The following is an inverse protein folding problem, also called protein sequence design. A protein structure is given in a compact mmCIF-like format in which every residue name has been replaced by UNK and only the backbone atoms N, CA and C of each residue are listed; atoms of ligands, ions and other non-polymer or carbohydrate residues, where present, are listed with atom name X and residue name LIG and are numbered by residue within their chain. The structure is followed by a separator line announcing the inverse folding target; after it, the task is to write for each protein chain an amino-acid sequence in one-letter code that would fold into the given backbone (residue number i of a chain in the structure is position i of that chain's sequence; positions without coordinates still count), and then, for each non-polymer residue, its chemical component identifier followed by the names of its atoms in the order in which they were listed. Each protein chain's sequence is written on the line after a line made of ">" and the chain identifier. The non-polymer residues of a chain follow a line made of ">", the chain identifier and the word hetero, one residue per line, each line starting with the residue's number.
data_IF_496757255732
#
_entry.id   IF_496757255732
#
_cell.length_a   1.000
_cell.length_b   1.000
_cell.length_c   1.000
_cell.angle_alpha   90.00
_cell.angle_beta   90.00
_cell.angle_gamma   90.00
#
_symmetry.space_group_name_H-M   'P 1'
#
loop_
_entity.id
_entity.type
_entity.pdbx_description
1 polymer ?
#
# COMPACT_ATOMS: atom_id res chain seq x y z
N UNK A 1 -0.51 -2.18 -61.42
CA UNK A 1 0.57 -2.03 -60.35
C UNK A 1 -0.92 -1.65 -59.27
N UNK A 2 -0.82 -2.41 -58.40
CA UNK A 2 -2.20 -1.73 -57.32
C UNK A 2 -1.42 -1.25 -56.14
N UNK A 3 -1.68 0.08 -55.78
CA UNK A 3 -1.27 1.20 -54.38
C UNK A 3 -1.52 0.59 -53.15
N UNK A 4 -0.78 0.54 -52.56
CA UNK A 4 -1.15 -0.06 -51.13
C UNK A 4 -2.29 0.58 -50.38
N UNK A 5 -3.26 0.12 -49.76
CA UNK A 5 -4.04 1.32 -49.15
C UNK A 5 -3.62 1.87 -48.25
N UNK A 6 -3.77 3.60 -48.41
CA UNK A 6 -3.22 4.17 -47.15
C UNK A 6 -3.42 3.71 -45.63
N UNK A 7 -2.49 3.45 -44.83
CA UNK A 7 -3.03 3.07 -43.69
C UNK A 7 -2.69 4.59 -42.97
N UNK A 8 -3.92 4.84 -42.30
CA UNK A 8 -4.05 5.91 -41.47
C UNK A 8 -4.08 5.53 -39.85
N UNK A 9 -3.22 6.17 -38.87
CA UNK A 9 -3.58 5.60 -37.50
C UNK A 9 -3.56 6.90 -36.62
N UNK A 10 -4.69 7.24 -35.86
CA UNK A 10 -4.90 8.45 -34.96
C UNK A 10 -4.52 7.63 -33.43
N UNK A 11 -3.43 8.49 -33.18
CA UNK A 11 -2.78 8.05 -31.48
C UNK A 11 -3.47 9.67 -30.86
N UNK A 12 -3.91 9.11 -29.51
CA UNK A 12 -3.97 10.21 -28.52
C UNK A 12 -3.25 9.71 -27.64
N UNK A 13 -2.41 10.79 -27.53
CA UNK A 13 -1.39 10.77 -26.23
C UNK A 13 -1.47 11.96 -24.94
N UNK A 14 -1.70 10.93 -23.52
CA UNK A 14 -1.70 11.97 -22.90
C UNK A 14 -0.20 11.74 -22.25
N UNK A 15 -0.09 13.20 -21.80
CA UNK A 15 1.74 13.38 -21.62
C UNK A 15 1.36 14.23 -19.74
N UNK A 16 2.12 14.15 -18.94
CA UNK A 16 2.32 15.01 -17.65
C UNK A 16 3.13 16.05 -18.25
N UNK A 17 3.64 16.78 -17.26
CA UNK A 17 4.43 17.91 -17.25
C UNK A 17 5.33 17.54 -16.48
N UNK A 18 6.55 17.52 -16.77
CA UNK A 18 7.65 16.74 -16.23
C UNK A 18 8.26 18.07 -14.88
N UNK A 19 7.58 19.52 -15.07
CA UNK A 19 7.85 20.23 -14.37
C UNK A 19 7.17 20.10 -12.94
N UNK A 20 7.92 19.77 -11.99
CA UNK A 20 6.66 19.89 -10.43
C UNK A 20 5.60 21.14 -10.54
N UNK A 21 4.64 20.67 -10.47
CA UNK A 21 3.71 21.76 -10.40
C UNK A 21 3.58 22.14 -8.85
N UNK A 22 3.82 23.67 -8.41
CA UNK A 22 4.27 24.52 -7.14
C UNK A 22 2.78 24.81 -6.68
N UNK A 23 1.69 24.46 -6.15
CA UNK A 23 0.42 25.58 -5.49
C UNK A 23 0.44 25.56 -3.57
N UNK A 24 0.88 26.68 -3.58
CA UNK A 24 1.02 26.68 -1.99
C UNK A 24 -0.37 26.96 -1.40
N UNK A 25 -0.87 26.22 -0.23
CA UNK A 25 -1.78 26.05 0.21
C UNK A 25 -2.48 27.35 0.10
N UNK A 26 -3.68 27.18 0.21
CA UNK A 26 -4.72 28.41 0.06
C UNK A 26 -4.66 29.09 -1.26
N UNK A 27 -3.86 28.59 -2.13
CA UNK A 27 -3.97 29.30 -3.60
C UNK A 27 -5.82 28.78 -4.70
N UNK A 28 -5.99 29.97 -5.08
CA UNK A 28 -6.75 29.97 -5.50
C UNK A 28 -7.14 29.66 -7.03
N UNK A 29 -7.40 28.22 -7.76
CA UNK A 29 -7.84 27.79 -8.90
C UNK A 29 -8.66 28.00 -9.70
N UNK A 30 -8.41 28.20 -11.41
CA UNK A 30 -9.27 28.23 -11.58
C UNK A 30 -9.27 27.02 -12.49
N UNK A 31 -11.01 26.80 -12.68
CA UNK A 31 -11.52 25.72 -13.12
C UNK A 31 -12.35 26.38 -14.09
N UNK A 32 -12.39 25.65 -15.77
CA UNK A 32 -12.75 25.90 -17.01
C UNK A 32 -14.58 25.73 -16.49
N UNK A 33 -14.87 24.60 -15.66
CA UNK A 33 -16.42 24.68 -16.24
C UNK A 33 -17.19 24.79 -14.76
N UNK A 34 -16.62 25.64 -13.88
CA UNK A 34 -17.27 25.77 -12.47
C UNK A 34 -18.62 26.92 -12.38
N UNK A 35 -19.41 26.87 -11.98
CA UNK A 35 -20.31 27.68 -11.76
C UNK A 35 -19.79 29.30 -10.15
N UNK A 36 -20.06 30.24 -11.21
CA UNK A 36 -19.60 31.27 -10.03
C UNK A 36 -19.71 31.27 -8.79
N UNK A 37 -20.73 30.88 -7.96
CA UNK A 37 -20.87 30.28 -6.94
C UNK A 37 -20.09 29.55 -5.92
N UNK A 38 -19.36 29.35 -6.45
CA UNK A 38 -18.05 28.10 -5.79
C UNK A 38 -16.49 28.09 -6.07
N UNK A 39 -15.94 28.55 -4.86
CA UNK A 39 -14.23 29.17 -5.08
C UNK A 39 -13.43 27.72 -5.04
N UNK A 40 -12.51 27.08 -5.79
CA UNK A 40 -11.38 26.28 -5.10
C UNK A 40 -10.57 26.87 -4.98
N UNK A 41 -9.90 26.16 -3.57
CA UNK A 41 -8.27 26.18 -3.26
C UNK A 41 -7.75 25.28 -2.52
N UNK A 42 -6.42 25.18 -2.96
CA UNK A 42 -5.60 24.20 -2.67
C UNK A 42 -5.52 24.01 -1.19
N UNK A 43 -5.84 22.99 -0.27
CA UNK A 43 -6.02 22.73 1.14
C UNK A 43 -4.68 22.28 1.47
N UNK A 44 -3.49 21.77 0.49
CA UNK A 44 -2.53 20.83 1.06
C UNK A 44 -1.47 21.26 -0.15
N UNK A 45 -0.34 21.55 -0.10
CA UNK A 45 0.73 21.53 -1.09
C UNK A 45 0.70 20.47 -1.84
N UNK A 46 0.74 20.68 -3.23
CA UNK A 46 1.02 19.48 -3.96
C UNK A 46 2.05 18.76 -3.88
N UNK A 47 1.74 17.32 -3.65
CA UNK A 47 3.12 16.28 -3.86
C UNK A 47 3.36 16.10 -4.61
N UNK A 48 4.85 15.61 -4.68
CA UNK A 48 5.93 15.51 -5.71
C UNK A 48 5.50 14.34 -6.39
N UNK A 49 5.81 13.90 -8.08
CA UNK A 49 5.67 13.47 -8.81
C UNK A 49 6.23 11.61 -7.78
N UNK A 50 5.41 10.73 -8.11
CA UNK A 50 5.92 9.44 -7.90
C UNK A 50 7.46 9.72 -8.56
N UNK A 51 8.51 8.59 -8.03
CA UNK A 51 9.73 8.44 -8.79
C UNK A 51 9.41 6.82 -10.01
N UNK A 52 9.38 7.25 -11.19
CA UNK A 52 9.41 5.82 -12.12
C UNK A 52 10.61 4.80 -11.40
N UNK A 53 9.74 3.53 -11.74
CA UNK A 53 10.92 2.75 -11.42
C UNK A 53 11.30 2.69 -12.30
N UNK A 54 12.73 3.13 -13.13
CA UNK A 54 13.99 2.77 -14.17
C UNK A 54 14.67 1.65 -13.95
N UNK A 55 15.35 1.13 -12.72
CA UNK A 55 16.16 0.16 -12.31
C UNK A 55 15.09 -1.15 -12.75
N UNK A 56 15.68 -2.30 -13.42
CA UNK A 56 15.17 -3.41 -14.19
C UNK A 56 15.68 -4.80 -12.80
N UNK A 57 16.33 -4.10 -11.94
CA UNK A 57 16.59 -5.28 -10.50
C UNK A 57 15.23 -4.97 -9.30
N UNK A 58 15.10 -4.17 -9.50
CA UNK A 58 13.77 -3.60 -8.54
C UNK A 58 12.38 -4.16 -8.82
N UNK A 59 11.89 -3.90 -9.99
CA UNK A 59 11.03 -4.64 -10.84
C UNK A 59 10.99 -6.43 -10.75
N UNK A 60 11.81 -7.06 -10.67
CA UNK A 60 11.51 -8.31 -10.57
C UNK A 60 11.52 -9.08 -9.57
N UNK A 61 11.90 -8.34 -8.02
CA UNK A 61 11.84 -8.60 -7.10
C UNK A 61 10.27 -8.31 -6.69
N UNK A 62 9.43 -6.95 -7.38
CA UNK A 62 8.18 -6.73 -7.03
C UNK A 62 7.24 -7.78 -7.74
N UNK A 63 7.40 -8.25 -9.12
CA UNK A 63 7.13 -9.30 -9.93
C UNK A 63 6.92 -10.61 -9.08
N UNK A 64 8.58 -10.67 -8.49
CA UNK A 64 8.60 -11.91 -7.87
C UNK A 64 7.43 -12.03 -6.42
N UNK A 65 7.17 -10.97 -6.12
CA UNK A 65 5.56 -10.97 -4.83
C UNK A 65 4.51 -11.93 -5.55
N UNK A 66 3.85 -10.94 -6.43
CA UNK A 66 2.86 -11.95 -6.92
C UNK A 66 2.57 -13.39 -7.08
N UNK A 67 3.97 -13.94 -7.08
CA UNK A 67 4.02 -15.50 -7.08
C UNK A 67 4.04 -16.04 -5.74
N UNK A 68 4.35 -15.11 -4.58
CA UNK A 68 5.11 -15.32 -3.58
C UNK A 68 4.11 -15.75 -2.56
N UNK A 69 3.55 -17.11 -2.03
CA UNK A 69 2.76 -17.23 -0.88
C UNK A 69 2.67 -16.25 0.42
N UNK A 70 2.02 -17.17 0.95
CA UNK A 70 1.64 -16.73 2.76
C UNK A 70 2.75 -16.82 3.90
N UNK A 71 3.85 -17.41 3.04
CA UNK A 71 5.24 -17.96 4.00
C UNK A 71 6.26 -16.87 4.41
N UNK A 72 5.48 -15.26 3.93
CA UNK A 72 6.55 -13.97 4.22
C UNK A 72 5.78 -13.80 5.89
N UNK A 73 4.83 -13.82 5.95
CA UNK A 73 4.10 -13.53 7.00
C UNK A 73 4.63 -14.66 8.25
N UNK A 74 5.13 -15.34 8.73
CA UNK A 74 5.76 -16.57 9.59
C UNK A 74 7.27 -15.73 10.20
N UNK A 75 7.66 -14.51 9.72
CA UNK A 75 9.18 -14.24 9.46
C UNK A 75 8.85 -12.47 9.43
N UNK A 76 8.91 -11.95 10.84
CA UNK A 76 9.65 -10.40 10.90
C UNK A 76 10.21 -9.54 9.83
N UNK A 77 11.17 -10.20 10.03
CA UNK A 77 12.32 -10.22 8.83
C UNK A 77 11.75 -10.44 7.29
N UNK A 78 11.90 -11.27 6.86
CA UNK A 78 11.33 -11.56 5.58
C UNK A 78 10.31 -10.56 5.30
N UNK A 79 9.31 -10.37 6.11
CA UNK A 79 8.27 -9.13 6.18
C UNK A 79 8.74 -7.80 5.26
N UNK A 80 9.55 -7.55 7.04
CA UNK A 80 10.32 -6.04 6.46
C UNK A 80 10.86 -6.05 5.37
N UNK A 81 11.68 -7.39 4.87
CA UNK A 81 12.31 -7.25 3.54
C UNK A 81 11.09 -6.79 2.67
N UNK A 82 10.24 -7.56 2.33
CA UNK A 82 9.31 -7.49 1.37
C UNK A 82 8.50 -6.03 1.23
N UNK A 83 8.89 -5.29 2.57
CA UNK A 83 8.18 -3.72 3.02
C UNK A 83 9.06 -3.31 2.23
N UNK A 84 10.80 -3.28 2.53
CA UNK A 84 11.59 -2.37 2.00
C UNK A 84 11.25 -2.76 0.33
N UNK A 85 11.17 -3.63 0.00
CA UNK A 85 11.57 -3.44 -1.57
C UNK A 85 9.95 -2.66 -1.98
N UNK A 86 8.92 -2.44 -1.66
CA UNK A 86 8.23 -1.06 -2.30
C UNK A 86 8.48 0.21 -1.43
N UNK A 87 9.92 0.42 -1.01
CA UNK A 87 10.29 2.08 -0.56
C UNK A 87 10.89 2.16 -2.09
N UNK A 88 10.41 2.82 -2.98
CA UNK A 88 10.56 3.64 -4.29
C UNK A 88 11.30 4.99 -4.09
N UNK A 89 11.43 6.15 -2.77
CA UNK A 89 11.94 7.03 -2.34
C UNK A 89 13.59 7.17 -2.32
N UNK A 90 14.15 5.91 -2.34
CA UNK A 90 15.70 6.05 -1.62
C UNK A 90 16.37 6.75 -2.69
N UNK A 91 16.43 7.06 -3.16
CA UNK A 91 17.59 7.57 -4.47
C UNK A 91 16.22 9.22 -4.84
N UNK A 92 15.22 9.14 -4.66
CA UNK A 92 14.34 10.46 -5.10
C UNK A 92 14.05 11.33 -4.03
N UNK A 93 14.11 10.91 -2.57
CA UNK A 93 13.05 11.71 -1.28
C UNK A 93 13.78 10.76 -0.27
N UNK A 94 14.98 11.46 0.06
CA UNK A 94 15.79 10.68 1.52
C UNK A 94 14.73 10.88 2.91
N UNK A 95 14.04 12.27 3.18
CA UNK A 95 13.27 12.08 4.19
C UNK A 95 12.19 11.16 3.94
N UNK A 96 11.58 11.20 2.69
CA UNK A 96 10.48 9.97 2.93
C UNK A 96 11.09 8.44 3.37
N UNK A 97 11.70 8.25 2.51
CA UNK A 97 12.69 6.75 2.69
C UNK A 97 13.09 6.70 3.86
N UNK A 98 13.48 7.68 5.04
CA UNK A 98 13.71 7.40 6.03
C UNK A 98 12.94 7.09 7.32
N UNK A 99 11.18 8.22 6.64
CA UNK A 99 10.15 7.62 7.86
C UNK A 99 10.08 5.94 7.77
N UNK A 100 9.84 5.87 6.48
CA UNK A 100 9.24 4.45 5.79
C UNK A 100 9.94 3.45 6.69
N UNK A 101 11.63 3.09 6.27
CA UNK A 101 12.87 2.58 7.03
C UNK A 101 12.14 2.30 8.58
N UNK A 102 11.85 3.01 9.36
CA UNK A 102 11.60 3.60 10.56
C UNK A 102 10.28 3.00 10.73
N UNK A 103 9.42 2.95 10.21
CA UNK A 103 7.99 2.36 10.30
C UNK A 103 8.17 1.35 10.37
N UNK A 104 8.72 1.07 9.09
CA UNK A 104 9.11 -0.54 9.17
C UNK A 104 10.22 -1.35 9.72
N UNK A 105 11.18 -0.71 10.58
CA UNK A 105 12.06 -1.19 11.38
C UNK A 105 11.31 -1.22 12.85
N UNK A 106 9.99 -0.38 12.92
CA UNK A 106 8.88 -0.60 13.90
C UNK A 106 8.18 -1.83 13.94
N UNK A 107 8.02 -2.55 12.98
CA UNK A 107 7.43 -4.09 13.35
C UNK A 107 8.57 -4.83 14.32
N UNK A 108 8.05 -5.38 15.49
CA UNK A 108 8.90 -6.01 15.94
C UNK A 108 8.41 -8.21 16.00
N UNK A 109 7.56 -8.22 15.89
CA UNK A 109 6.95 -9.44 15.24
C UNK A 109 5.34 -9.54 14.53
N UNK A 110 5.61 -10.93 14.02
CA UNK A 110 4.24 -11.13 13.24
C UNK A 110 4.75 -12.40 13.59
N UNK A 111 2.94 -13.11 13.78
CA UNK A 111 2.71 -14.34 13.53
C UNK A 111 1.46 -14.57 13.42
N UNK A 112 1.58 -15.80 12.25
CA UNK A 112 0.31 -15.93 11.41
C UNK A 112 0.29 -17.72 11.83
N UNK A 113 -1.34 -17.71 12.24
CA UNK A 113 -1.77 -18.92 12.43
C UNK A 113 -3.26 -19.36 11.69
N UNK A 114 -3.16 -20.73 10.94
CA UNK A 114 -4.30 -20.81 10.17
C UNK A 114 -5.24 -21.45 10.79
N UNK A 115 -6.39 -21.01 11.48
CA UNK A 115 -7.51 -21.92 12.27
C UNK A 115 -8.87 -21.87 11.24
N UNK A 116 -9.73 -22.72 11.22
CA UNK A 116 -10.70 -22.50 11.27
C UNK A 116 -12.28 -22.22 11.50
N UNK A 117 -13.19 -21.14 10.87
CA UNK A 117 -14.22 -20.56 12.08
C UNK A 117 -15.42 -20.14 10.51
N UNK A 118 -16.97 -20.71 11.73
CA UNK A 118 -17.98 -20.86 10.88
C UNK A 118 -18.09 -19.46 10.64
N UNK A 119 -18.57 -19.11 9.73
CA UNK A 119 -18.39 -17.64 9.30
C UNK A 119 -20.18 -17.58 8.28
N UNK A 120 -21.38 -17.41 8.67
CA UNK A 120 -22.64 -17.99 8.12
C UNK A 120 -22.62 -19.22 8.22
N UNK A 121 -22.82 -19.87 9.33
CA UNK A 121 -22.89 -21.32 8.91
C UNK A 121 -21.88 -22.48 8.38
N UNK A 122 -20.74 -21.79 7.57
CA UNK A 122 -19.85 -22.61 6.94
C UNK A 122 -18.92 -22.12 7.44
N UNK A 123 -18.08 -23.51 7.24
CA UNK A 123 -16.62 -23.46 7.79
C UNK A 123 -15.42 -22.87 6.72
N UNK A 124 -14.92 -21.79 7.23
CA UNK A 124 -14.07 -21.18 6.32
C UNK A 124 -12.68 -21.00 6.75
N UNK A 125 -11.60 -21.36 6.09
CA UNK A 125 -9.88 -21.33 6.57
C UNK A 125 -9.95 -19.79 6.86
N UNK A 126 -9.58 -19.59 7.87
CA UNK A 126 -8.90 -17.77 8.54
C UNK A 126 -7.32 -17.64 9.00
N UNK A 127 -6.71 -16.96 8.40
CA UNK A 127 -5.50 -16.74 9.20
C UNK A 127 -5.67 -15.52 9.99
N UNK A 128 -4.90 -15.75 11.02
CA UNK A 128 -5.17 -15.07 11.90
C UNK A 128 -3.73 -14.08 12.58
N UNK A 129 -3.40 -13.09 12.30
CA UNK A 129 -2.30 -12.54 12.61
C UNK A 129 -2.24 -11.64 13.61
N UNK A 130 -1.55 -11.95 14.24
CA UNK A 130 -1.29 -11.19 15.46
C UNK A 130 -0.03 -10.77 15.25
N UNK A 131 0.08 -8.79 15.25
CA UNK A 131 1.50 -7.87 14.39
C UNK A 131 1.64 -7.54 15.86
N UNK A 132 3.11 -7.06 16.63
CA UNK A 132 3.53 -6.30 17.31
C UNK A 132 4.54 -5.15 16.58
N UNK A 133 4.15 -4.39 17.23
CA UNK A 133 4.31 -2.81 16.83
C UNK A 133 5.46 -1.59 17.97
N UNK A 134 6.57 -1.57 17.45
CA UNK A 134 7.06 -0.54 18.37
C UNK A 134 6.50 0.92 18.39
N UNK A 135 5.90 1.22 19.14
CA UNK A 135 5.26 2.31 19.33
C UNK A 135 6.26 3.88 19.29
N UNK A 136 7.60 3.84 19.49
CA UNK A 136 8.65 4.59 19.05
C UNK A 136 9.10 4.90 17.89
N UNK A 137 8.79 4.11 16.68
CA UNK A 137 8.98 4.11 15.45
C UNK A 137 8.18 4.96 14.92
N UNK A 138 7.09 5.27 15.34
CA UNK A 138 5.89 5.77 15.09
C UNK A 138 6.14 7.65 15.98
N UNK A 139 5.73 8.68 14.79
CA UNK A 139 5.48 9.93 15.35
C UNK A 139 3.86 10.16 16.17
N UNK A 140 3.18 9.32 16.23
CA UNK A 140 1.59 9.66 16.90
C UNK A 140 1.07 8.39 16.70
N UNK A 141 0.00 8.30 17.61
CA UNK A 141 -0.28 6.87 17.43
C UNK A 141 -1.64 6.73 16.52
N UNK A 142 -2.14 8.05 15.44
CA UNK A 142 -2.85 7.96 14.71
C UNK A 142 -1.94 7.58 13.43
N UNK A 143 -0.51 7.74 13.44
CA UNK A 143 0.34 7.40 11.85
C UNK A 143 0.54 5.86 12.82
N UNK A 144 0.76 5.31 13.73
CA UNK A 144 0.64 3.59 14.36
C UNK A 144 -0.36 3.02 13.51
N UNK A 145 -1.56 3.33 13.79
CA UNK A 145 -3.14 3.29 13.42
C UNK A 145 -2.98 3.13 12.05
N UNK A 146 -2.92 4.09 11.02
CA UNK A 146 -2.61 4.31 9.93
C UNK A 146 -1.80 3.37 9.41
N UNK A 147 -0.57 2.86 9.88
CA UNK A 147 0.58 2.21 9.06
C UNK A 147 0.03 0.58 9.37
N UNK A 148 -0.36 0.26 10.56
CA UNK A 148 -1.40 -0.94 10.53
C UNK A 148 -2.02 -1.41 9.88
N UNK A 149 -3.50 -0.04 9.60
CA UNK A 149 -4.50 -0.14 9.04
C UNK A 149 -4.28 -0.76 7.65
N UNK A 150 -2.94 0.10 6.96
CA UNK A 150 -2.37 -0.47 5.64
C UNK A 150 -1.62 -1.66 5.41
N UNK A 151 -1.26 -1.76 5.91
CA UNK A 151 -0.82 -3.83 6.11
C UNK A 151 -2.01 -4.68 6.17
N UNK A 152 -3.21 -4.25 7.25
CA UNK A 152 -4.44 -5.01 6.97
C UNK A 152 -4.81 -4.78 5.94
N UNK A 153 -4.82 -3.89 5.31
CA UNK A 153 -5.48 -3.69 3.60
C UNK A 153 -4.48 -4.51 2.39
N UNK A 154 -3.08 -4.62 2.60
CA UNK A 154 -2.34 -4.86 2.12
C UNK A 154 -1.92 -6.67 2.21
N UNK A 155 -2.28 -6.99 2.94
CA UNK A 155 -1.84 -8.76 3.89
C UNK A 155 -2.83 -9.31 2.81
N UNK A 156 -3.83 -9.40 3.00
CA UNK A 156 -4.84 -10.07 1.70
C UNK A 156 -4.39 -10.42 0.36
N UNK A 157 -3.67 -9.26 -0.36
CA UNK A 157 -2.48 -10.00 -1.58
C UNK A 157 -1.91 -11.06 -1.59
N UNK A 158 -1.55 -11.59 -0.27
CA UNK A 158 -1.07 -13.10 0.08
C UNK A 158 -1.53 -14.32 -0.01
N UNK A 159 -2.89 -14.09 0.14
CA UNK A 159 -3.75 -15.29 0.38
C UNK A 159 -5.06 -15.36 -0.89
N UNK A 160 -5.32 -16.31 -0.84
CA UNK A 160 -6.26 -16.98 -1.85
C UNK A 160 -7.95 -16.53 -2.10
N UNK A 161 -8.97 -16.48 -2.70
CA UNK A 161 -9.90 -15.52 -2.34
C UNK A 161 -10.84 -16.72 -1.73
N UNK A 162 -10.77 -17.72 -1.44
CA UNK A 162 -10.95 -18.82 -0.51
C UNK A 162 -10.86 -18.57 1.08
N UNK A 163 -9.82 -17.71 1.69
CA UNK A 163 -9.27 -17.71 3.09
C UNK A 163 -9.41 -16.23 3.34
N UNK A 164 -9.88 -16.52 4.58
CA UNK A 164 -10.16 -15.41 5.46
C UNK A 164 -9.15 -14.86 6.04
N UNK A 165 -9.13 -13.32 6.51
CA UNK A 165 -7.98 -12.76 7.56
C UNK A 165 -8.65 -12.11 8.53
N UNK A 166 -8.02 -12.21 10.25
CA UNK A 166 -8.18 -11.59 10.89
C UNK A 166 -6.71 -11.12 11.34
N UNK A 167 -6.50 -9.71 11.93
CA UNK A 167 -5.23 -9.16 12.69
C UNK A 167 -5.35 -8.36 13.42
N UNK A 168 -5.05 -8.64 14.68
CA UNK A 168 -4.60 -7.70 15.91
C UNK A 168 -3.47 -7.77 16.01
N UNK A 169 -3.34 -6.17 16.78
CA UNK A 169 -1.74 -5.68 16.58
C UNK A 169 -1.96 -5.45 18.34
N UNK A 170 -0.52 -5.54 18.81
CA UNK A 170 0.21 -5.14 20.26
C UNK A 170 0.78 -4.54 19.83
N UNK A 171 0.87 -2.91 20.75
CA UNK A 171 1.74 -2.22 20.65
C UNK A 171 2.35 -1.47 21.35
N UNK A 172 4.05 -1.53 21.63
CA UNK A 172 4.64 -2.08 22.63
C UNK A 172 5.34 -0.14 22.99
N UNK A 173 5.64 0.00 24.19
CA UNK A 173 5.30 -0.56 25.28
C UNK A 173 4.18 -0.59 25.96
N UNK A 174 3.05 0.33 25.61
CA UNK A 174 1.82 0.30 25.93
C UNK A 174 1.38 -0.95 26.48
N UNK A 175 1.40 -1.79 25.75
CA UNK A 175 0.26 -3.09 25.55
C UNK A 175 -0.97 -2.55 24.93
N UNK A 176 -1.10 -1.84 24.79
CA UNK A 176 -2.33 -1.67 23.90
C UNK A 176 -2.82 -2.47 22.69
N UNK A 177 -3.86 -2.97 22.67
CA UNK A 177 -4.10 -4.07 21.69
C UNK A 177 -5.39 -3.34 20.79
N UNK A 178 -5.28 -3.47 19.45
CA UNK A 178 -6.27 -3.02 18.49
C UNK A 178 -6.32 -4.28 17.63
N UNK A 179 -8.14 -4.27 17.37
CA UNK A 179 -8.87 -5.39 16.24
C UNK A 179 -8.91 -4.62 15.17
N UNK A 180 -8.10 -4.37 14.00
CA UNK A 180 -8.20 -3.76 13.01
C UNK A 180 -9.72 -3.63 12.04
N UNK A 181 -11.07 -4.51 12.64
CA UNK A 181 -11.69 -5.31 11.99
C UNK A 181 -12.90 -6.23 12.38
N UNK A 182 -14.16 -6.22 13.00
CA UNK A 182 -14.87 -7.13 13.31
C UNK A 182 -15.55 -8.17 12.27
N UNK A 183 -14.92 -7.83 11.07
CA UNK A 183 -15.42 -8.52 9.72
C UNK A 183 -13.29 -8.99 9.30
N UNK A 184 -13.34 -10.62 8.95
CA UNK A 184 -12.31 -10.84 8.22
C UNK A 184 -12.40 -10.29 6.97
N UNK A 185 -10.96 -9.84 6.08
CA UNK A 185 -10.77 -9.75 5.06
C UNK A 185 -10.88 -10.76 4.37
N UNK A 186 -11.16 -10.64 3.17
CA UNK A 186 -10.87 -12.01 2.15
C UNK A 186 -9.69 -12.09 1.06
N UNK A 187 -9.29 -13.00 1.09
CA UNK A 187 -7.83 -12.74 0.47
C UNK A 187 -8.58 -12.39 -1.47
N UNK A 188 -7.35 -11.95 -2.05
CA UNK A 188 -7.27 -11.58 -3.04
C UNK A 188 -6.93 -12.23 -4.76
N UNK A 189 -6.46 -13.73 -4.15
CA UNK A 189 -5.87 -14.31 -5.32
C UNK A 189 -6.73 -15.44 -5.78
N UNK A 190 -7.43 -15.41 -7.39
CA UNK A 190 -7.85 -16.13 -7.36
C UNK A 190 -7.18 -17.88 -7.24
N UNK A 191 -8.05 -18.88 -7.46
CA UNK A 191 -7.52 -20.53 -6.85
C UNK A 191 -7.79 -19.95 -8.39
N UNK A 192 -6.23 -20.79 -9.23
CA UNK A 192 -6.63 -21.36 -10.58
C UNK A 192 -6.45 -22.76 -10.10
#
# INVERSE_FOLDING_TARGET
>A
MVHPPKRQFTCHFVSFNPQPIVLPPDETCLAESLPDRFQIHTITPISASYPPVIDSQRHWRLLSHYSMSGYVLLSAEAFKQLLRDYDFYTDSDRPISRKLQQMIDGIQDIKSEAKDRLVMGQPRRCLYIELTLNEKAYASQGELFRFADALYQFLPFFLSNDMLMLMDVTCQPSGEQWRLSPLPLRGYRPIM
#
